data_IF_120165490083
#
_entry.id   IF_120165490083
#
_cell.length_a   1.000
_cell.length_b   1.000
_cell.length_c   1.000
_cell.angle_alpha   90.00
_cell.angle_beta   90.00
_cell.angle_gamma   90.00
#
_symmetry.space_group_name_H-M   'P 1'
#
loop_
_entity.id
_entity.type
_entity.pdbx_description
1 polymer ?
#
# COMPACT_ATOMS: atom_id res chain seq x y z
N UNK A 1 -21.38 38.11 12.45
CA UNK A 1 -20.65 37.61 11.29
C UNK A 1 -20.28 36.57 10.78
N UNK A 2 -20.71 35.60 9.57
CA UNK A 2 -20.10 34.33 9.23
C UNK A 2 -19.02 34.25 8.83
N UNK A 3 -17.93 33.49 9.32
CA UNK A 3 -16.32 33.52 9.28
C UNK A 3 -16.24 32.01 8.77
N UNK A 4 -16.73 31.69 7.86
CA UNK A 4 -16.93 30.21 6.78
C UNK A 4 -17.66 30.13 5.51
N UNK A 5 -16.35 30.57 4.38
CA UNK A 5 -16.30 30.45 3.04
C UNK A 5 -15.24 30.62 2.21
N UNK A 6 -15.37 30.02 1.54
CA UNK A 6 -14.06 29.60 0.37
C UNK A 6 -13.21 31.23 0.49
N UNK A 7 -11.81 31.24 0.85
CA UNK A 7 -11.02 32.68 0.46
C UNK A 7 -9.75 31.85 -0.34
N UNK A 8 -9.15 32.71 -1.41
CA UNK A 8 -8.27 32.31 -1.49
C UNK A 8 -6.71 31.99 -0.86
N UNK A 9 -6.75 30.70 -0.84
CA UNK A 9 -5.52 30.25 0.13
C UNK A 9 -6.25 29.52 1.66
N UNK A 10 -7.36 29.63 1.63
CA UNK A 10 -8.46 29.03 2.69
C UNK A 10 -8.50 27.34 2.62
N UNK A 11 -7.78 27.00 3.93
CA UNK A 11 -7.92 25.45 4.17
C UNK A 11 -6.64 24.96 4.22
N UNK A 12 -6.37 23.40 3.89
CA UNK A 12 -5.35 22.97 3.88
C UNK A 12 -4.85 23.03 2.39
N UNK A 13 -3.12 22.97 2.31
CA UNK A 13 -2.54 23.35 1.06
C UNK A 13 -2.94 21.86 0.22
N UNK A 14 -3.14 21.72 -1.34
CA UNK A 14 -3.03 20.24 -1.97
C UNK A 14 -1.91 19.81 -1.62
N UNK A 15 -1.85 18.51 -1.27
CA UNK A 15 -0.44 17.97 -1.55
C UNK A 15 0.29 17.82 0.10
N UNK A 16 -0.06 18.41 0.88
CA UNK A 16 0.33 18.84 2.13
C UNK A 16 0.40 17.32 2.64
N UNK A 17 1.56 16.69 3.63
CA UNK A 17 1.96 15.14 4.62
C UNK A 17 1.46 15.77 5.42
N UNK A 18 0.55 14.66 6.32
CA UNK A 18 0.07 15.18 7.52
C UNK A 18 0.74 15.08 8.26
N UNK A 19 0.62 16.08 9.75
CA UNK A 19 1.80 16.17 10.79
C UNK A 19 2.32 14.69 11.44
N UNK A 20 1.35 13.65 11.18
CA UNK A 20 1.55 12.22 11.95
C UNK A 20 2.09 11.67 11.13
N UNK A 21 2.50 11.95 9.64
CA UNK A 21 3.16 10.68 8.63
C UNK A 21 4.84 11.70 8.17
N UNK A 22 4.49 13.33 8.69
CA UNK A 22 5.60 13.84 8.89
C UNK A 22 6.76 13.72 10.16
N UNK A 23 5.94 13.42 11.46
CA UNK A 23 6.80 12.71 12.59
C UNK A 23 7.31 11.27 12.42
N UNK A 24 6.58 10.54 11.53
CA UNK A 24 7.07 9.24 11.39
C UNK A 24 7.88 8.98 10.20
N UNK A 25 8.35 9.49 9.31
CA UNK A 25 9.36 9.94 8.48
C UNK A 25 10.57 10.21 9.29
N UNK A 26 10.58 11.78 9.78
CA UNK A 26 11.84 12.37 10.72
C UNK A 26 12.47 11.18 11.73
N UNK A 27 11.26 10.83 12.57
CA UNK A 27 11.54 9.43 13.78
C UNK A 27 12.59 8.46 12.97
N UNK A 28 12.16 7.90 11.65
CA UNK A 28 12.86 6.72 11.07
C UNK A 28 14.14 7.64 10.21
N UNK A 29 14.29 8.14 9.73
CA UNK A 29 15.68 9.20 9.57
C UNK A 29 16.79 9.11 10.82
N UNK A 30 16.08 10.03 12.15
CA UNK A 30 16.84 10.19 12.79
C UNK A 30 17.03 9.03 13.46
N UNK A 31 16.44 7.89 13.43
CA UNK A 31 16.88 6.53 14.00
C UNK A 31 18.17 5.59 12.82
N UNK A 32 18.53 6.47 11.75
CA UNK A 32 19.58 6.08 10.80
C UNK A 32 19.40 4.90 10.16
N UNK A 33 18.90 3.70 10.72
CA UNK A 33 18.04 2.72 9.89
C UNK A 33 16.76 2.55 9.55
N UNK A 34 16.39 2.87 8.09
CA UNK A 34 15.28 2.88 7.56
C UNK A 34 14.70 1.60 7.53
N UNK A 35 13.48 1.22 7.25
CA UNK A 35 12.74 -0.01 7.27
C UNK A 35 13.50 -0.84 5.53
N UNK A 36 13.71 0.28 4.52
CA UNK A 36 14.10 -0.47 3.78
C UNK A 36 16.00 -1.20 3.51
N UNK A 37 16.31 -0.19 4.44
CA UNK A 37 17.61 -0.61 4.65
C UNK A 37 17.91 -1.90 5.38
N UNK A 38 16.91 -1.72 6.75
CA UNK A 38 17.00 -3.03 7.01
C UNK A 38 16.76 -4.25 6.44
N UNK A 39 15.66 -4.30 5.54
CA UNK A 39 15.43 -5.67 4.67
C UNK A 39 16.41 -5.77 3.44
N UNK A 40 17.30 -4.90 3.15
CA UNK A 40 18.49 -4.60 2.18
C UNK A 40 19.53 -5.59 2.70
N UNK A 41 19.63 -5.05 4.02
CA UNK A 41 21.01 -6.30 4.78
C UNK A 41 20.29 -7.78 5.29
N UNK A 42 19.32 -8.02 5.45
CA UNK A 42 18.29 -9.11 5.80
C UNK A 42 19.16 -10.38 4.56
N UNK A 43 18.51 -9.35 2.87
CA UNK A 43 18.85 -9.91 1.79
C UNK A 43 20.29 -10.18 1.84
N UNK A 44 20.83 -9.55 1.85
CA UNK A 44 22.56 -9.42 1.64
C UNK A 44 23.33 -10.70 2.65
N UNK A 45 22.92 -10.82 3.96
CA UNK A 45 23.57 -11.84 4.62
C UNK A 45 22.88 -13.21 4.16
N UNK A 46 24.13 -13.78 4.03
CA UNK A 46 24.32 -15.14 3.68
C UNK A 46 24.08 -16.32 4.28
N UNK A 47 24.13 -15.71 6.35
CA UNK A 47 23.83 -16.81 7.01
C UNK A 47 21.75 -16.98 7.26
N UNK A 48 21.05 -16.23 6.62
CA UNK A 48 20.11 -16.02 6.73
C UNK A 48 19.51 -17.19 5.98
N UNK A 49 18.40 -17.69 6.92
CA UNK A 49 17.57 -18.92 5.81
C UNK A 49 16.86 -18.22 4.24
N UNK A 50 17.34 -18.94 3.34
CA UNK A 50 16.65 -18.26 2.20
C UNK A 50 15.29 -17.88 2.10
N UNK A 51 14.57 -18.60 2.93
CA UNK A 51 12.60 -17.95 3.27
C UNK A 51 12.44 -16.70 3.55
N UNK A 52 13.63 -16.55 4.57
CA UNK A 52 13.65 -15.16 5.19
C UNK A 52 14.49 -13.76 4.25
N UNK A 53 15.18 -14.56 3.27
CA UNK A 53 16.03 -13.38 2.01
C UNK A 53 14.69 -13.08 1.18
N UNK A 54 13.78 -14.22 0.96
CA UNK A 54 13.02 -13.76 -0.42
C UNK A 54 11.81 -12.77 0.47
N UNK A 55 11.56 -13.18 1.36
CA UNK A 55 10.28 -12.63 2.18
C UNK A 55 10.83 -10.66 2.05
N UNK A 56 12.33 -10.56 2.67
CA UNK A 56 12.45 -9.79 2.77
C UNK A 56 12.76 -8.56 1.24
N UNK A 57 13.37 -9.51 0.29
CA UNK A 57 13.00 -9.05 -1.19
C UNK A 57 11.76 -8.59 -1.48
N UNK A 58 10.97 -9.65 -1.49
CA UNK A 58 9.27 -9.08 -1.95
C UNK A 58 8.50 -7.90 -0.97
N UNK A 59 9.08 -7.51 0.26
CA UNK A 59 8.54 -6.22 0.70
C UNK A 59 9.12 -5.44 0.55
N UNK A 60 10.48 -4.90 0.00
CA UNK A 60 11.48 -4.09 -0.27
C UNK A 60 11.07 -3.59 -1.70
N UNK A 61 10.37 -4.70 -2.60
CA UNK A 61 10.12 -4.35 -3.98
C UNK A 61 9.31 -3.36 -4.36
N UNK A 62 8.35 -3.08 -3.94
CA UNK A 62 7.60 -1.84 -3.87
C UNK A 62 8.49 -0.28 -4.10
N UNK A 63 9.54 -0.48 -3.23
CA UNK A 63 10.19 1.18 -2.88
C UNK A 63 11.28 0.96 -4.09
N UNK A 64 11.69 -0.12 -4.87
CA UNK A 64 12.89 -0.20 -5.60
C UNK A 64 12.43 -0.51 -6.92
N UNK A 65 11.26 -0.94 -7.41
CA UNK A 65 10.54 -1.68 -8.59
C UNK A 65 9.82 -0.88 -8.78
N UNK A 66 9.06 0.48 -9.22
CA UNK A 66 8.08 0.88 -9.48
C UNK A 66 6.38 -0.55 -9.59
N UNK A 67 6.02 -0.46 -9.32
CA UNK A 67 4.77 -1.38 -9.47
C UNK A 67 3.63 -0.37 -9.67
N UNK A 68 2.48 -0.83 -11.11
CA UNK A 68 1.70 -0.60 -11.83
C UNK A 68 1.09 0.34 -10.64
N UNK A 69 0.73 1.36 -10.78
CA UNK A 69 -0.05 2.22 -10.11
C UNK A 69 -1.67 1.20 -10.68
N UNK A 70 -2.50 1.14 -9.70
CA UNK A 70 -4.07 0.90 -10.13
C UNK A 70 -4.86 2.46 -10.49
N UNK A 71 -4.96 2.44 -10.94
CA UNK A 71 -6.14 4.00 -11.55
C UNK A 71 -7.21 3.80 -11.42
N UNK A 72 -7.66 3.84 -10.22
CA UNK A 72 -9.16 4.58 -10.10
C UNK A 72 -10.00 5.47 -10.89
N UNK A 73 -10.31 5.25 -12.17
CA UNK A 73 -10.95 6.37 -13.14
C UNK A 73 -12.49 6.34 -12.30
N UNK A 74 -12.38 7.76 -11.43
CA UNK A 74 -13.86 8.01 -10.49
C UNK A 74 -14.15 9.31 -11.49
N UNK A 75 -14.94 8.97 -12.46
CA UNK A 75 -15.49 9.84 -13.14
C UNK A 75 -16.83 10.50 -12.40
N UNK A 76 -17.06 11.92 -12.37
CA UNK A 76 -18.36 12.26 -11.59
C UNK A 76 -19.33 12.18 -11.96
N UNK A 77 -19.75 11.30 -13.37
CA UNK A 77 -20.87 11.88 -14.13
C UNK A 77 -21.50 10.42 -14.87
N UNK A 78 -21.04 9.05 -13.59
CA UNK A 78 -21.65 7.76 -13.40
C UNK A 78 -21.28 7.03 -14.84
N UNK A 79 -20.68 7.88 -15.92
CA UNK A 79 -20.35 6.96 -17.01
C UNK A 79 -19.73 5.53 -16.97
N UNK A 80 -19.30 5.45 -16.14
CA UNK A 80 -18.30 3.91 -15.98
C UNK A 80 -18.37 3.31 -14.80
N UNK A 81 -19.56 2.13 -14.70
CA UNK A 81 -19.64 0.91 -14.15
C UNK A 81 -18.90 -0.17 -13.95
N UNK A 82 -17.89 0.18 -12.69
CA UNK A 82 -16.82 -1.14 -12.44
C UNK A 82 -18.08 -1.95 -11.83
N UNK A 83 -18.24 -3.73 -12.85
CA UNK A 83 -18.79 -4.32 -12.10
C UNK A 83 -18.19 -5.12 -11.40
N UNK A 84 -18.76 -5.47 -10.09
CA UNK A 84 -17.44 -6.30 -8.79
C UNK A 84 -17.17 -7.80 -9.70
N UNK A 85 -15.97 -8.07 -9.43
CA UNK A 85 -15.99 -9.20 -9.84
C UNK A 85 -15.78 -10.19 -8.62
N UNK A 86 -17.39 -10.62 -8.46
CA UNK A 86 -17.43 -11.91 -8.09
C UNK A 86 -17.01 -12.97 -8.36
N UNK A 87 -15.89 -13.67 -8.28
CA UNK A 87 -15.59 -15.11 -8.59
C UNK A 87 -16.37 -15.78 -8.11
N UNK A 88 -17.67 -16.19 -8.12
CA UNK A 88 -18.62 -17.43 -7.08
C UNK A 88 -17.80 -18.45 -7.52
N UNK A 89 -16.90 -18.92 -6.40
CA UNK A 89 -16.36 -19.93 -6.58
C UNK A 89 -17.99 -21.54 -6.36
N UNK A 90 -17.82 -21.90 -7.48
CA UNK A 90 -19.46 -22.93 -7.63
C UNK A 90 -18.04 -23.90 -6.61
N UNK A 91 -18.47 -24.30 -5.27
CA UNK A 91 -18.16 -26.05 -4.89
C UNK A 91 -18.93 -26.88 -6.03
N UNK A 92 -18.17 -27.76 -6.46
CA UNK A 92 -18.81 -29.01 -7.31
C UNK A 92 -18.79 -30.32 -6.36
N UNK A 93 -19.50 -30.45 -6.46
CA UNK A 93 -20.43 -32.30 -5.26
C UNK A 93 -18.79 -33.22 -5.25
N UNK A 94 -18.61 -33.48 -3.96
CA UNK A 94 -17.84 -34.44 -3.75
C UNK A 94 -18.36 -35.23 -2.37
N UNK A 95 -20.14 -35.56 -2.95
CA UNK A 95 -20.73 -36.40 -1.77
C UNK A 95 -20.63 -37.86 -2.14
N UNK A 96 -19.81 -39.00 -1.76
CA UNK A 96 -20.03 -40.24 -1.90
C UNK A 96 -19.16 -40.89 -0.77
N UNK A 97 -19.41 -41.55 0.47
CA UNK A 97 -20.38 -42.12 1.37
C UNK A 97 -19.85 -43.55 1.05
N UNK A 98 -19.04 -44.18 1.93
CA UNK A 98 -19.16 -45.48 2.61
C UNK A 98 -19.35 -46.95 1.95
N UNK A 99 -17.84 -47.48 2.10
CA UNK A 99 -17.99 -48.91 2.80
C UNK A 99 -17.41 -48.80 3.99
#
# INVERSE_FOLDING_TARGET
MPQGGRRTGAGRPKGARSAKTLAQTKAVEASGLTPLDFMLSVMRDEKNEQAVRLDAANKAAPYVHAKLATVDHKSSDGSMATKPDTIVIKAAAGADGGD
#
